data_IF_902258976834
#
_entry.id   IF_902258976834
#
_cell.length_a   1.000
_cell.length_b   1.000
_cell.length_c   1.000
_cell.angle_alpha   90.00
_cell.angle_beta   90.00
_cell.angle_gamma   90.00
#
_symmetry.space_group_name_H-M   'P 1'
#
loop_
_entity.id
_entity.type
_entity.pdbx_description
1 polymer ?
#
# COMPACT_ATOMS: atom_id res chain seq x y z
N UNK A 1 -33.70 9.82 39.18
CA UNK A 1 -32.78 10.29 39.38
C UNK A 1 -31.90 9.70 39.15
N UNK A 2 -31.68 8.47 38.81
CA UNK A 2 -30.21 7.57 38.41
C UNK A 2 -30.32 7.28 37.25
N UNK A 3 -30.99 7.94 36.13
CA UNK A 3 -31.18 7.58 34.59
C UNK A 3 -30.35 8.57 33.73
N UNK A 4 -29.95 9.37 34.46
CA UNK A 4 -28.87 10.43 33.98
C UNK A 4 -27.60 10.73 33.86
N UNK A 5 -27.18 8.91 34.10
CA UNK A 5 -25.56 9.30 33.90
C UNK A 5 -25.30 8.25 32.84
N UNK A 6 -25.90 7.78 32.01
CA UNK A 6 -25.27 6.96 30.92
C UNK A 6 -25.00 8.35 29.66
N UNK A 7 -25.44 9.35 29.12
CA UNK A 7 -25.60 10.38 28.46
C UNK A 7 -24.47 10.60 28.09
N UNK A 8 -23.39 10.22 29.02
CA UNK A 8 -21.71 11.17 29.10
C UNK A 8 -20.64 10.50 27.67
N UNK A 9 -21.35 9.22 26.99
CA UNK A 9 -20.10 8.85 26.60
C UNK A 9 -19.87 8.70 24.28
N UNK A 10 -20.98 9.75 24.24
CA UNK A 10 -21.05 9.98 22.72
C UNK A 10 -21.23 11.55 22.59
N UNK A 11 -20.33 12.56 22.63
CA UNK A 11 -20.84 13.90 22.18
C UNK A 11 -19.27 14.10 21.77
N UNK A 12 -18.12 14.17 20.58
CA UNK A 12 -17.44 15.26 20.21
C UNK A 12 -17.69 15.26 19.05
N UNK A 13 -18.31 16.94 18.99
CA UNK A 13 -17.63 18.17 17.98
C UNK A 13 -17.96 19.31 18.31
N UNK A 14 -17.19 19.68 19.38
CA UNK A 14 -16.83 20.91 20.17
C UNK A 14 -16.35 20.52 21.21
N UNK A 15 -15.33 20.75 21.78
CA UNK A 15 -14.57 20.61 23.09
C UNK A 15 -15.38 20.75 24.09
N UNK A 16 -15.47 19.77 25.05
CA UNK A 16 -15.78 19.79 26.63
C UNK A 16 -15.01 18.94 27.29
N UNK A 17 -13.98 19.36 27.81
CA UNK A 17 -12.96 17.93 28.54
C UNK A 17 -14.27 17.99 30.25
N UNK A 18 -14.41 16.66 30.25
CA UNK A 18 -15.37 16.98 31.87
C UNK A 18 -14.49 16.06 32.35
N UNK A 19 -13.55 16.55 33.23
CA UNK A 19 -13.10 15.99 34.89
C UNK A 19 -14.12 16.01 36.05
N UNK A 20 -14.33 15.11 36.11
CA UNK A 20 -15.17 14.38 37.31
C UNK A 20 -15.84 15.35 38.52
N UNK A 21 -16.60 15.51 38.63
CA UNK A 21 -17.65 15.96 39.41
C UNK A 21 -19.21 16.33 38.56
N UNK A 22 -20.22 16.19 38.06
CA UNK A 22 -20.92 16.06 37.23
C UNK A 22 -21.87 17.56 37.85
N UNK A 23 -21.94 18.86 36.83
CA UNK A 23 -23.04 20.05 37.19
C UNK A 23 -24.14 19.63 36.37
N UNK A 24 -25.33 19.77 36.66
CA UNK A 24 -26.09 19.46 36.34
C UNK A 24 -26.53 20.20 35.02
N UNK A 25 -26.91 19.46 33.55
CA UNK A 25 -26.79 19.28 32.32
C UNK A 25 -28.12 20.66 32.56
N UNK A 26 -27.81 22.14 31.64
CA UNK A 26 -28.40 23.00 31.93
C UNK A 26 -29.65 22.58 30.43
N UNK A 27 -30.48 22.92 30.64
CA UNK A 27 -31.96 22.87 29.66
C UNK A 27 -31.10 23.17 28.00
N UNK A 28 -30.50 24.02 27.80
CA UNK A 28 -29.96 24.24 26.56
C UNK A 28 -28.86 22.70 26.15
N UNK A 29 -28.38 22.32 26.71
CA UNK A 29 -27.54 20.75 26.57
C UNK A 29 -28.81 19.76 26.41
N UNK A 30 -29.61 19.40 27.36
CA UNK A 30 -30.56 18.67 26.35
C UNK A 30 -31.15 18.94 25.38
N UNK A 31 -31.37 19.97 24.86
CA UNK A 31 -31.52 19.72 23.18
C UNK A 31 -30.99 20.48 22.37
N UNK A 32 -29.22 20.01 22.32
CA UNK A 32 -28.30 19.96 21.68
C UNK A 32 -28.49 19.70 20.95
N UNK A 33 -28.48 19.51 19.41
CA UNK A 33 -28.67 18.47 18.31
C UNK A 33 -26.73 17.18 18.82
N UNK A 34 -27.24 16.10 18.39
CA UNK A 34 -26.25 15.04 18.30
C UNK A 34 -25.66 15.40 16.75
N UNK A 35 -24.57 15.50 16.68
CA UNK A 35 -24.05 15.26 15.15
C UNK A 35 -22.92 14.08 15.19
N UNK A 36 -23.04 13.48 13.71
CA UNK A 36 -21.61 12.70 13.86
C UNK A 36 -21.14 12.81 12.19
N UNK A 37 -19.64 12.72 12.54
CA UNK A 37 -19.14 13.23 11.10
C UNK A 37 -18.51 11.85 10.58
N UNK A 38 -18.17 11.66 10.01
CA UNK A 38 -17.63 10.12 9.26
C UNK A 38 -17.68 10.06 7.88
N UNK A 39 -17.38 8.89 7.55
CA UNK A 39 -17.24 8.38 5.89
C UNK A 39 -18.63 7.44 5.78
N UNK A 40 -19.01 7.22 4.58
CA UNK A 40 -20.25 7.05 3.95
C UNK A 40 -19.26 5.13 3.68
N UNK A 41 -19.75 4.28 4.36
CA UNK A 41 -19.57 2.69 3.87
C UNK A 41 -20.79 2.82 3.06
N UNK A 42 -21.89 2.46 3.26
CA UNK A 42 -22.93 2.05 2.37
C UNK A 42 -24.14 3.03 2.23
N UNK A 43 -25.07 3.67 1.04
CA UNK A 43 -26.15 3.85 1.13
C UNK A 43 -27.03 3.91 0.48
N UNK A 44 -28.40 3.48 0.47
CA UNK A 44 -29.82 3.48 -0.13
C UNK A 44 -30.71 4.72 -0.05
N UNK A 45 -32.28 4.57 -0.32
CA UNK A 45 -32.74 5.34 -0.44
C UNK A 45 -33.39 5.54 1.34
N UNK A 46 -33.36 4.73 2.00
CA UNK A 46 -34.09 4.62 3.44
C UNK A 46 -32.68 4.77 4.45
N UNK A 47 -31.18 4.48 3.81
CA UNK A 47 -30.36 4.35 4.91
C UNK A 47 -28.81 4.39 4.85
N UNK A 48 -28.11 5.36 5.64
CA UNK A 48 -26.77 5.52 5.23
C UNK A 48 -26.40 5.16 6.36
N UNK A 49 -24.88 4.16 6.21
CA UNK A 49 -23.76 3.75 6.95
C UNK A 49 -22.69 4.42 7.11
N UNK A 50 -22.39 5.14 8.06
CA UNK A 50 -21.23 5.47 8.53
C UNK A 50 -20.05 4.66 9.42
N UNK A 51 -18.91 5.12 8.72
CA UNK A 51 -17.63 4.72 9.47
C UNK A 51 -17.39 5.93 10.00
N UNK A 52 -16.46 5.88 11.25
CA UNK A 52 -16.31 7.01 12.51
C UNK A 52 -15.22 6.36 13.28
N UNK A 53 -14.36 7.36 14.01
CA UNK A 53 -13.98 7.00 14.99
C UNK A 53 -14.41 7.86 16.26
N UNK A 54 -15.15 7.06 17.21
CA UNK A 54 -15.53 7.90 18.48
C UNK A 54 -14.89 8.53 19.48
N UNK A 55 -14.66 9.28 20.22
CA UNK A 55 -13.25 10.00 21.14
C UNK A 55 -12.46 8.99 21.63
N UNK A 56 -13.29 8.01 22.29
CA UNK A 56 -12.83 7.18 23.51
C UNK A 56 -13.10 5.56 23.05
N UNK A 57 -13.08 5.20 21.68
CA UNK A 57 -13.29 4.22 20.34
C UNK A 57 -11.39 3.77 19.96
N UNK A 58 -10.90 2.97 20.69
CA UNK A 58 -9.43 2.28 19.71
C UNK A 58 -9.66 2.13 18.30
N UNK A 59 -10.76 1.65 18.17
CA UNK A 59 -11.37 0.96 16.76
C UNK A 59 -12.42 1.48 16.08
N UNK A 60 -11.97 1.73 14.73
CA UNK A 60 -13.51 3.08 14.42
C UNK A 60 -14.56 1.66 14.13
N UNK A 61 -15.84 2.49 14.37
CA UNK A 61 -17.02 2.09 14.35
C UNK A 61 -18.05 2.06 13.68
N UNK A 62 -18.88 1.51 13.53
CA UNK A 62 -20.02 2.21 12.23
C UNK A 62 -21.34 1.91 12.87
N UNK A 63 -22.17 2.91 12.29
CA UNK A 63 -23.92 3.24 12.66
C UNK A 63 -24.80 3.65 11.25
N UNK A 64 -25.75 3.02 11.57
CA UNK A 64 -26.69 3.11 10.69
C UNK A 64 -27.59 4.47 11.03
N UNK A 65 -28.03 5.04 9.98
CA UNK A 65 -28.76 6.19 9.85
C UNK A 65 -30.01 6.10 8.85
N UNK A 66 -31.12 6.26 9.91
CA UNK A 66 -32.58 6.01 8.96
C UNK A 66 -32.92 7.86 8.10
N UNK A 67 -32.69 7.77 7.14
CA UNK A 67 -32.72 9.01 5.87
C UNK A 67 -34.53 9.09 5.51
N UNK A 68 -34.78 8.75 5.92
CA UNK A 68 -36.57 8.38 4.86
C UNK A 68 -37.26 9.55 5.58
N UNK A 69 -36.98 10.93 6.67
CA UNK A 69 -37.31 12.00 7.19
C UNK A 69 -36.71 13.26 6.15
N UNK A 70 -35.27 12.89 5.65
CA UNK A 70 -34.85 13.54 5.40
C UNK A 70 -35.63 14.21 3.02
N UNK A 71 -35.03 15.46 2.98
CA UNK A 71 -35.90 15.40 1.48
C UNK A 71 -35.16 15.01 0.84
N UNK A 72 -35.87 14.94 -0.21
CA UNK A 72 -34.81 13.50 -1.71
C UNK A 72 -34.05 14.35 -1.99
N UNK A 73 -32.86 14.08 -2.21
CA UNK A 73 -31.76 14.48 -3.04
C UNK A 73 -30.73 13.46 -3.51
N UNK A 74 -29.97 13.56 -4.16
CA UNK A 74 -28.78 12.99 -4.25
C UNK A 74 -27.75 11.92 -3.22
N UNK A 75 -28.25 10.99 -2.96
CA UNK A 75 -27.09 10.49 -1.59
C UNK A 75 -25.78 10.25 -1.93
N UNK A 76 -24.81 10.82 -1.48
CA UNK A 76 -23.47 10.69 -0.94
C UNK A 76 -22.72 9.56 -1.57
N UNK A 77 -21.81 9.51 -2.18
CA UNK A 77 -21.01 7.86 -2.76
C UNK A 77 -20.34 7.54 -1.25
N UNK A 78 -19.92 6.38 -1.47
CA UNK A 78 -18.80 5.69 -0.54
C UNK A 78 -17.52 6.12 -0.52
N UNK A 79 -17.27 6.60 0.83
CA UNK A 79 -16.12 7.15 1.39
C UNK A 79 -16.40 8.89 1.11
N UNK A 80 -17.34 9.99 0.61
CA UNK A 80 -17.66 10.98 0.81
C UNK A 80 -17.59 11.12 2.51
N UNK A 81 -16.68 12.50 2.88
CA UNK A 81 -17.18 12.38 3.74
C UNK A 81 -18.53 13.55 4.55
N UNK A 82 -18.94 13.06 5.80
CA UNK A 82 -20.80 13.69 5.70
C UNK A 82 -20.75 13.78 6.93
N UNK A 83 -21.41 14.90 7.38
CA UNK A 83 -22.15 15.18 8.88
C UNK A 83 -23.73 15.00 9.01
N UNK A 84 -24.48 13.98 9.96
CA UNK A 84 -25.55 13.80 9.89
C UNK A 84 -25.52 14.23 11.34
N UNK A 85 -26.73 15.16 11.55
CA UNK A 85 -27.59 15.88 12.68
C UNK A 85 -28.55 14.69 13.01
N UNK A 86 -28.81 14.36 14.12
CA UNK A 86 -29.92 13.57 14.49
C UNK A 86 -31.26 14.14 14.95
N UNK A 87 -32.35 14.11 15.04
CA UNK A 87 -33.48 14.48 15.46
C UNK A 87 -33.40 15.04 17.04
N UNK A 88 -33.83 16.17 17.55
CA UNK A 88 -34.11 16.47 18.89
C UNK A 88 -35.14 15.17 19.52
N UNK A 89 -34.50 15.13 21.25
CA UNK A 89 -35.23 13.79 21.67
C UNK A 89 -34.72 12.78 21.19
N UNK A 90 -33.88 11.75 20.52
CA UNK A 90 -33.34 10.13 20.36
C UNK A 90 -32.97 10.14 21.71
N UNK A 91 -33.38 9.16 22.05
CA UNK A 91 -32.74 8.17 22.92
C UNK A 91 -31.46 7.85 23.11
N UNK A 92 -30.56 8.02 24.29
CA UNK A 92 -29.60 8.00 24.24
C UNK A 92 -28.89 6.70 24.49
N UNK A 93 -29.86 5.63 24.51
CA UNK A 93 -29.37 4.34 24.67
C UNK A 93 -29.41 3.75 23.07
N UNK A 94 -29.70 4.43 22.27
CA UNK A 94 -29.60 4.20 20.70
C UNK A 94 -28.81 5.40 19.92
N UNK A 95 -27.94 5.82 20.30
CA UNK A 95 -26.32 6.30 20.34
C UNK A 95 -25.60 5.52 20.64
N UNK A 96 -25.88 3.86 20.68
CA UNK A 96 -24.83 3.05 20.81
C UNK A 96 -24.36 2.54 19.36
N UNK A 97 -23.07 2.23 18.91
CA UNK A 97 -22.76 1.77 17.52
C UNK A 97 -23.24 0.10 17.08
N UNK A 98 -24.29 0.17 16.40
CA UNK A 98 -24.53 -0.77 15.68
C UNK A 98 -25.90 -1.03 14.66
N UNK A 99 -26.78 -1.69 14.16
CA UNK A 99 -27.53 -1.94 13.14
C UNK A 99 -28.86 -1.62 13.39
N UNK A 100 -29.17 -0.97 14.22
CA UNK A 100 -30.31 -0.10 14.41
C UNK A 100 -30.16 1.28 13.78
N UNK A 101 -31.47 1.33 12.89
CA UNK A 101 -31.21 2.94 12.18
C UNK A 101 -31.40 4.27 13.02
N UNK A 102 -30.62 5.09 13.17
CA UNK A 102 -30.92 6.46 13.78
C UNK A 102 -31.48 7.94 12.96
N UNK A 103 -32.67 8.07 13.93
CA UNK A 103 -33.77 8.88 13.06
C UNK A 103 -32.32 10.32 12.21
N UNK A 104 -32.18 10.28 11.09
CA UNK A 104 -31.38 11.75 10.86
C UNK A 104 -32.41 13.27 10.63
N UNK A 105 -31.96 14.32 10.97
CA UNK A 105 -32.60 15.53 10.96
C UNK A 105 -31.99 16.12 9.48
N UNK A 106 -30.94 15.97 9.76
CA UNK A 106 -29.96 16.97 8.35
C UNK A 106 -28.91 15.70 8.31
N UNK A 107 -28.06 16.10 6.70
CA UNK A 107 -27.54 14.98 6.49
C UNK A 107 -26.63 16.84 5.43
N UNK A 108 -25.55 16.76 5.62
CA UNK A 108 -24.29 17.65 4.92
C UNK A 108 -23.15 16.81 4.67
N UNK A 109 -22.75 16.84 2.96
CA UNK A 109 -21.66 16.48 2.51
C UNK A 109 -20.90 17.12 2.59
N UNK A 110 -19.54 17.19 3.23
CA UNK A 110 -18.41 18.05 3.78
C UNK A 110 -17.11 18.09 2.84
N UNK A 111 -17.00 16.91 2.26
CA UNK A 111 -15.75 16.80 1.10
C UNK A 111 -16.34 15.70 -0.19
N UNK A 112 -16.00 15.82 -1.06
CA UNK A 112 -15.42 14.98 -2.17
C UNK A 112 -13.85 15.04 -2.33
N UNK A 113 -12.84 14.60 -1.46
CA UNK A 113 -11.30 14.79 -1.99
C UNK A 113 -10.52 13.56 -1.79
N UNK A 114 -9.38 13.59 -2.37
CA UNK A 114 -8.40 12.70 -2.21
C UNK A 114 -8.01 12.56 -1.15
N UNK A 115 -7.87 13.63 0.17
CA UNK A 115 -7.74 13.85 1.41
C UNK A 115 -8.83 12.98 2.02
N UNK A 116 -10.29 13.34 2.01
CA UNK A 116 -11.48 12.53 2.19
C UNK A 116 -11.10 10.91 2.17
N UNK A 117 -11.12 10.74 0.94
CA UNK A 117 -10.66 8.94 0.57
C UNK A 117 -9.37 8.29 1.00
N UNK A 118 -8.19 9.27 1.35
CA UNK A 118 -6.95 8.70 1.88
C UNK A 118 -8.14 7.82 3.32
N UNK A 119 -8.40 8.79 4.00
CA UNK A 119 -8.69 9.15 5.84
C UNK A 119 -9.67 8.30 5.68
N UNK A 120 -10.72 7.93 4.53
CA UNK A 120 -11.26 6.60 4.41
C UNK A 120 -10.95 5.16 4.10
N UNK A 121 -9.70 4.74 3.88
CA UNK A 121 -9.21 3.95 3.81
C UNK A 121 -8.37 3.80 4.82
N UNK A 122 -7.84 5.10 5.40
CA UNK A 122 -7.21 4.85 6.47
C UNK A 122 -8.02 4.21 7.87
N UNK A 123 -9.03 4.59 8.11
CA UNK A 123 -10.48 4.31 9.02
C UNK A 123 -10.60 2.39 8.74
N UNK A 124 -10.86 2.30 7.97
CA UNK A 124 -10.85 1.17 6.94
C UNK A 124 -9.89 -0.17 7.44
N UNK A 125 -8.84 0.45 7.04
CA UNK A 125 -7.60 -0.50 6.93
C UNK A 125 -7.60 -0.79 8.37
N UNK A 126 -7.62 0.22 9.60
CA UNK A 126 -7.97 0.18 11.00
C UNK A 126 -8.97 -0.97 11.26
N UNK A 127 -10.23 -1.26 10.84
CA UNK A 127 -10.85 -2.26 11.41
C UNK A 127 -10.78 -3.12 10.40
N UNK A 128 -10.36 -3.44 9.63
CA UNK A 128 -9.72 -4.61 8.91
C UNK A 128 -8.53 -5.51 10.21
N UNK A 129 -7.88 -4.37 10.21
CA UNK A 129 -6.59 -4.69 11.18
C UNK A 129 -7.20 -5.17 12.83
N UNK A 130 -8.03 -5.06 13.44
CA UNK A 130 -9.01 -5.19 14.36
C UNK A 130 -9.06 -6.71 14.68
N UNK A 131 -9.68 -7.36 12.68
CA UNK A 131 -10.20 -8.49 13.38
C UNK A 131 -8.78 -9.40 12.54
N UNK A 132 -8.05 -9.04 12.41
CA UNK A 132 -7.07 -10.46 12.29
C UNK A 132 -5.67 -10.78 13.22
N UNK A 133 -5.65 -11.59 12.80
CA UNK A 133 -4.73 -12.09 13.66
C UNK A 133 -3.41 -12.15 13.72
N UNK A 134 -2.25 -12.59 14.69
CA UNK A 134 -0.70 -12.09 13.84
C UNK A 134 -0.26 -12.70 13.40
N UNK A 135 -0.71 -14.07 13.11
CA UNK A 135 -0.48 -14.66 11.44
C UNK A 135 -0.83 -14.22 10.07
N UNK A 136 -2.35 -13.90 10.62
CA UNK A 136 -2.78 -13.16 9.17
C UNK A 136 -1.49 -11.61 8.94
N UNK A 137 -1.41 -10.80 10.01
CA UNK A 137 -1.05 -9.75 9.60
C UNK A 137 0.16 -9.71 9.02
N UNK A 138 1.24 -10.96 9.83
CA UNK A 138 1.99 -11.14 9.53
C UNK A 138 2.38 -11.60 7.77
N UNK A 139 1.33 -12.19 7.31
CA UNK A 139 1.22 -13.10 6.38
C UNK A 139 1.20 -11.84 4.85
N UNK A 140 0.24 -10.54 5.56
CA UNK A 140 0.10 -9.16 4.79
C UNK A 140 1.20 -9.14 4.46
N UNK A 141 2.66 -9.36 5.33
CA UNK A 141 3.74 -8.37 4.94
C UNK A 141 4.66 -9.21 3.99
N UNK A 142 4.25 -10.37 3.24
CA UNK A 142 5.12 -10.67 2.20
C UNK A 142 4.68 -10.96 1.13
N UNK A 143 5.13 -10.67 0.06
CA UNK A 143 5.18 -10.45 -1.09
C UNK A 143 5.84 -11.73 -1.88
N UNK A 144 5.21 -13.15 -1.82
CA UNK A 144 5.93 -14.25 -2.05
C UNK A 144 6.27 -14.45 -3.24
N UNK A 145 7.01 -14.93 -3.67
CA UNK A 145 7.58 -15.59 -5.19
C UNK A 145 6.26 -16.23 -5.43
N UNK A 146 5.92 -16.58 -6.19
CA UNK A 146 5.01 -17.57 -7.02
C UNK A 146 5.36 -18.90 -7.06
N UNK A 147 4.58 -20.33 -5.96
CA UNK A 147 5.14 -21.22 -5.70
C UNK A 147 4.70 -22.10 -6.81
N UNK A 148 4.10 -21.74 -8.00
CA UNK A 148 3.51 -22.47 -8.66
C UNK A 148 2.21 -23.06 -8.47
N UNK A 149 2.09 -24.22 -8.78
CA UNK A 149 0.99 -25.15 -8.27
C UNK A 149 0.21 -25.15 -6.93
N UNK A 150 1.16 -25.09 -6.12
CA UNK A 150 1.40 -24.77 -4.87
C UNK A 150 0.85 -23.78 -3.81
N UNK A 151 0.22 -22.52 -4.97
CA UNK A 151 0.22 -21.70 -4.36
C UNK A 151 -1.24 -21.33 -3.75
N UNK A 152 -2.22 -21.89 -4.60
CA UNK A 152 -3.38 -22.01 -3.70
C UNK A 152 -3.98 -22.40 -2.22
N UNK A 153 -2.94 -23.35 -2.08
CA UNK A 153 -2.56 -24.37 -0.52
C UNK A 153 -1.61 -23.04 0.17
N UNK A 154 -0.43 -22.54 -0.30
CA UNK A 154 0.36 -22.21 0.30
C UNK A 154 -0.61 -20.72 1.03
N UNK A 155 -1.06 -19.87 -0.02
CA UNK A 155 -2.33 -18.68 0.43
C UNK A 155 -3.43 -18.96 1.55
N UNK A 156 -3.97 -20.23 0.99
CA UNK A 156 -5.06 -20.77 2.59
C UNK A 156 -4.12 -20.54 4.06
N UNK A 157 -2.84 -20.94 4.19
CA UNK A 157 -1.80 -21.39 5.08
C UNK A 157 -1.27 -20.00 5.75
N UNK A 158 -0.70 -19.05 4.38
CA UNK A 158 -0.08 -17.95 4.93
C UNK A 158 -0.61 -17.10 4.68
N UNK A 159 -1.72 -16.17 3.99
CA UNK A 159 -2.57 -15.30 3.58
C UNK A 159 -1.48 -14.10 3.11
N UNK A 160 -0.78 -13.88 2.50
CA UNK A 160 -0.26 -13.06 2.06
C UNK A 160 -0.46 -12.02 1.53
N UNK A 161 0.26 -10.80 1.76
CA UNK A 161 -0.17 -9.41 1.06
C UNK A 161 -0.06 -9.50 -0.08
N UNK A 162 0.78 -10.43 -1.53
CA UNK A 162 1.03 -10.46 -2.57
C UNK A 162 1.75 -11.49 -2.91
N UNK A 163 1.58 -11.71 -3.45
CA UNK A 163 2.65 -12.78 -4.78
C UNK A 163 3.18 -12.22 -6.04
N UNK A 164 4.22 -12.19 -6.95
CA UNK A 164 5.20 -12.10 -7.92
C UNK A 164 4.95 -13.42 -8.34
N UNK A 165 4.97 -13.00 -9.78
CA UNK A 165 5.23 -14.12 -11.18
C UNK A 165 6.99 -13.27 -12.07
N UNK A 166 7.52 -14.52 -12.27
CA UNK A 166 8.60 -14.43 -12.91
C UNK A 166 8.24 -15.10 -14.46
N UNK A 167 9.01 -14.84 -15.77
CA UNK A 167 8.78 -15.55 -16.86
C UNK A 167 8.94 -17.15 -17.14
N UNK A 168 8.95 -17.72 -16.19
CA UNK A 168 8.76 -18.98 -16.03
C UNK A 168 7.52 -19.49 -15.93
N UNK A 169 7.17 -18.23 -15.21
CA UNK A 169 5.03 -18.73 -14.64
C UNK A 169 4.70 -18.55 -16.04
N UNK A 170 5.07 -17.58 -16.86
CA UNK A 170 4.02 -17.59 -18.12
C UNK A 170 4.82 -18.25 -19.28
N UNK A 171 6.05 -18.77 -19.23
CA UNK A 171 6.45 -19.75 -20.17
C UNK A 171 5.62 -21.23 -20.95
N UNK A 172 5.26 -20.63 -22.47
CA UNK A 172 4.40 -21.78 -23.00
C UNK A 172 2.82 -21.88 -22.54
N UNK A 173 2.47 -20.75 -21.80
CA UNK A 173 0.76 -20.54 -21.29
C UNK A 173 0.21 -19.77 -21.91
N UNK A 174 -1.24 -19.96 -22.34
CA UNK A 174 -1.86 -19.10 -22.70
C UNK A 174 -2.66 -17.97 -22.13
N UNK A 175 -3.56 -16.92 -22.22
CA UNK A 175 -3.60 -15.92 -21.10
C UNK A 175 -4.63 -16.36 -19.94
N UNK A 176 -5.38 -17.50 -20.49
CA UNK A 176 -6.94 -18.21 -20.08
C UNK A 176 -6.33 -19.25 -18.82
N UNK A 177 -5.17 -20.19 -19.31
CA UNK A 177 -4.12 -20.69 -18.34
C UNK A 177 -3.79 -20.07 -17.10
N UNK A 178 -2.87 -18.54 -17.54
CA UNK A 178 -2.10 -17.84 -16.22
C UNK A 178 -3.48 -17.13 -15.46
N UNK A 179 -4.66 -16.62 -15.94
CA UNK A 179 -5.85 -16.08 -15.22
C UNK A 179 -6.48 -17.06 -14.66
N UNK A 180 -6.55 -18.16 -14.72
CA UNK A 180 -7.13 -19.71 -13.97
C UNK A 180 -6.17 -19.59 -13.26
N UNK A 181 -4.69 -19.79 -12.85
CA UNK A 181 -3.83 -19.98 -11.88
C UNK A 181 -4.16 -18.35 -11.16
N UNK A 182 -4.22 -17.32 -11.25
CA UNK A 182 -4.16 -16.20 -10.44
C UNK A 182 -5.27 -16.31 -9.60
N UNK A 183 -6.45 -16.29 -10.42
CA UNK A 183 -7.92 -16.25 -9.58
C UNK A 183 -7.55 -17.86 -9.01
N UNK A 184 -7.12 -19.23 -9.11
CA UNK A 184 -7.08 -19.78 -7.97
C UNK A 184 -6.88 -19.25 -6.67
N UNK A 185 -5.28 -18.73 -6.76
CA UNK A 185 -4.58 -17.85 -5.68
C UNK A 185 -5.47 -16.98 -4.98
N UNK A 186 -6.47 -16.30 -5.69
CA UNK A 186 -7.06 -15.17 -5.33
C UNK A 186 -8.51 -15.45 -4.34
N UNK A 187 -9.26 -16.67 -5.01
CA UNK A 187 -9.72 -17.13 -4.59
C UNK A 187 -9.80 -18.12 -3.09
N UNK A 188 -8.39 -18.13 -2.59
CA UNK A 188 -8.07 -19.06 -2.02
C UNK A 188 -7.70 -18.15 -0.69
N UNK A 189 -7.52 -16.41 -1.31
CA UNK A 189 -6.99 -15.47 0.11
C UNK A 189 -8.22 -15.22 0.63
N UNK A 190 -8.27 -14.78 2.37
CA UNK A 190 -9.09 -13.80 2.61
C UNK A 190 -8.99 -12.51 2.40
N UNK A 191 -8.16 -11.78 1.89
CA UNK A 191 -8.07 -10.31 1.67
C UNK A 191 -7.24 -10.55 0.37
N UNK A 192 -7.73 -10.00 -0.85
CA UNK A 192 -7.42 -9.76 -2.05
C UNK A 192 -5.68 -9.10 -1.96
N UNK A 193 -5.54 -10.30 -2.95
CA UNK A 193 -4.05 -10.26 -3.13
C UNK A 193 -3.56 -9.59 -4.51
N UNK A 194 -1.83 -8.70 -3.64
CA UNK A 194 -1.24 -7.62 -4.57
C UNK A 194 -0.92 -8.67 -5.71
N UNK A 195 -0.85 -8.85 -6.82
CA UNK A 195 -0.12 -9.89 -7.65
C UNK A 195 0.77 -9.36 -8.55
N UNK A 196 2.23 -9.39 -8.92
CA UNK A 196 2.79 -8.42 -9.08
C UNK A 196 4.11 -8.99 -10.36
N UNK A 197 4.78 -8.63 -11.25
CA UNK A 197 6.04 -8.71 -12.08
C UNK A 197 6.35 -7.46 -12.21
N UNK A 198 7.85 -8.39 -13.11
CA UNK A 198 8.56 -7.37 -13.45
C UNK A 198 8.22 -6.90 -15.11
N UNK A 199 7.60 -6.24 -15.12
CA UNK A 199 7.51 -6.15 -16.70
C UNK A 199 7.95 -4.45 -16.90
N UNK A 200 9.90 -4.13 -17.63
CA UNK A 200 10.26 -3.18 -17.55
C UNK A 200 10.12 -2.42 -18.82
N UNK A 201 10.55 -3.60 -19.54
CA UNK A 201 10.73 -3.50 -20.94
C UNK A 201 12.22 -3.46 -21.15
N UNK A 202 12.84 -4.23 -22.29
CA UNK A 202 14.34 -4.32 -22.40
C UNK A 202 14.68 -5.75 -22.31
N UNK A 203 15.71 -5.42 -21.73
CA UNK A 203 16.25 -6.60 -20.47
C UNK A 203 15.25 -7.87 -19.52
N UNK A 204 14.78 -6.76 -18.83
CA UNK A 204 13.32 -7.23 -17.84
C UNK A 204 12.10 -7.54 -18.80
N UNK A 205 11.50 -8.57 -19.11
CA UNK A 205 10.27 -8.72 -19.22
C UNK A 205 9.72 -10.51 -19.32
N UNK A 206 8.94 -10.56 -18.53
CA UNK A 206 8.38 -11.06 -18.23
C UNK A 206 7.40 -11.90 -18.68
N UNK A 207 6.11 -11.13 -18.91
CA UNK A 207 5.06 -11.74 -19.66
C UNK A 207 4.93 -11.52 -21.61
N UNK A 208 5.28 -10.37 -21.90
CA UNK A 208 5.86 -10.14 -23.32
C UNK A 208 7.06 -10.87 -23.49
N UNK A 209 7.73 -11.42 -23.30
CA UNK A 209 8.72 -12.79 -23.37
C UNK A 209 8.32 -14.00 -23.98
N UNK A 210 6.99 -13.97 -23.67
CA UNK A 210 6.05 -15.02 -24.38
C UNK A 210 5.19 -14.61 -25.63
N UNK A 211 5.19 -15.27 -26.70
CA UNK A 211 5.14 -14.84 -27.79
C UNK A 211 3.38 -14.79 -28.09
N UNK A 212 2.85 -15.76 -27.39
CA UNK A 212 1.58 -16.02 -27.32
C UNK A 212 0.57 -15.09 -26.13
N UNK A 213 1.48 -13.95 -25.08
CA UNK A 213 0.86 -13.19 -24.56
C UNK A 213 0.83 -12.10 -25.49
N UNK A 214 2.15 -11.30 -25.82
CA UNK A 214 2.61 -10.38 -26.97
C UNK A 214 3.90 -10.67 -27.95
N UNK A 215 2.92 -10.37 -29.53
CA UNK A 215 3.96 -11.25 -30.13
C UNK A 215 5.32 -10.40 -30.11
N UNK A 216 5.88 -9.05 -29.65
CA UNK A 216 6.64 -8.99 -29.86
C UNK A 216 6.89 -7.78 -28.27
N UNK A 217 8.71 -7.98 -27.63
CA UNK A 217 8.46 -7.61 -26.03
C UNK A 217 8.30 -6.33 -26.61
N UNK A 218 8.15 -5.76 -25.24
CA UNK A 218 8.35 -4.37 -24.58
C UNK A 218 9.56 -3.75 -25.19
N UNK A 219 10.13 -2.93 -25.37
CA UNK A 219 11.10 -1.86 -25.78
C UNK A 219 11.94 -1.43 -24.42
N UNK A 220 12.80 -1.12 -24.43
CA UNK A 220 13.23 -0.84 -23.25
C UNK A 220 13.68 0.75 -22.94
N UNK A 221 13.42 1.54 -21.79
CA UNK A 221 13.24 2.62 -21.43
C UNK A 221 14.17 3.55 -22.25
N UNK A 222 14.81 3.08 -22.37
CA UNK A 222 16.13 4.04 -23.78
C UNK A 222 15.53 4.37 -25.02
N UNK A 223 14.97 3.18 -25.34
CA UNK A 223 14.21 2.55 -26.98
C UNK A 223 13.02 3.97 -26.88
N UNK A 224 12.06 4.05 -26.19
CA UNK A 224 11.33 4.48 -25.69
C UNK A 224 11.37 6.72 -25.94
N UNK A 225 12.66 6.55 -25.20
CA UNK A 225 12.46 8.05 -25.12
C UNK A 225 13.53 8.18 -26.44
N UNK A 226 14.10 7.41 -26.79
CA UNK A 226 14.75 7.57 -28.20
C UNK A 226 14.08 7.62 -29.25
N UNK A 227 12.79 6.77 -29.71
CA UNK A 227 12.01 6.99 -30.69
C UNK A 227 10.86 7.62 -30.88
N UNK A 228 10.37 8.08 -29.23
CA UNK A 228 8.80 8.94 -29.44
C UNK A 228 9.22 9.52 -28.17
N UNK A 229 10.11 9.82 -27.13
CA UNK A 229 10.29 10.68 -25.82
C UNK A 229 9.02 10.39 -24.98
N UNK A 230 8.30 11.02 -24.06
CA UNK A 230 7.61 10.82 -23.20
C UNK A 230 6.26 10.47 -23.62
N UNK A 231 5.84 10.90 -24.37
CA UNK A 231 4.75 10.43 -25.31
C UNK A 231 4.71 8.53 -25.41
N UNK A 232 5.75 8.72 -25.96
CA UNK A 232 6.10 6.71 -26.25
C UNK A 232 5.95 6.26 -25.18
N UNK A 233 6.58 6.60 -23.81
CA UNK A 233 6.82 6.42 -22.83
C UNK A 233 5.62 5.86 -22.44
N UNK A 234 4.93 7.06 -21.91
CA UNK A 234 3.20 6.75 -21.45
C UNK A 234 2.46 6.15 -21.97
N UNK A 235 2.86 5.66 -23.51
CA UNK A 235 1.82 5.06 -24.65
C UNK A 235 2.51 3.56 -24.10
N UNK A 236 3.38 3.61 -23.89
CA UNK A 236 3.92 1.71 -23.20
C UNK A 236 3.37 1.55 -22.11
N UNK A 237 3.65 2.75 -21.04
CA UNK A 237 3.01 2.02 -20.59
C UNK A 237 1.77 1.39 -20.13
N UNK A 238 0.57 2.71 -20.50
CA UNK A 238 -0.61 2.12 -20.85
C UNK A 238 -0.92 0.56 -21.25
N UNK A 239 -0.21 0.25 -22.36
CA UNK A 239 -0.27 -0.85 -23.33
C UNK A 239 0.44 -1.90 -22.14
N UNK A 240 1.08 -1.88 -21.21
CA UNK A 240 1.73 -3.06 -20.77
C UNK A 240 0.40 -2.99 -19.31
N UNK A 241 -0.34 -1.91 -19.08
CA UNK A 241 -0.86 -2.07 -17.99
C UNK A 241 -2.05 -2.55 -17.92
N UNK A 242 -2.89 -2.51 -19.36
CA UNK A 242 -3.39 -3.15 -20.11
C UNK A 242 -3.65 -4.58 -20.55
N UNK A 243 -2.46 -5.10 -20.65
CA UNK A 243 -2.49 -6.39 -20.86
C UNK A 243 -1.55 -7.17 -19.56
N UNK A 244 -1.04 -6.42 -18.23
CA UNK A 244 -1.21 -6.98 -17.22
C UNK A 244 -2.64 -7.09 -16.89
N UNK A 245 -3.11 -6.44 -16.73
CA UNK A 245 -4.59 -6.36 -15.95
C UNK A 245 -5.45 -7.53 -16.86
N UNK A 246 -5.60 -7.97 -18.10
CA UNK A 246 -5.92 -8.74 -18.92
C UNK A 246 -5.82 -10.12 -18.21
N UNK A 247 -4.67 -10.27 -17.49
CA UNK A 247 -3.92 -11.46 -16.97
C UNK A 247 -4.38 -11.79 -15.50
N UNK A 248 -4.79 -10.72 -15.12
CA UNK A 248 -5.12 -10.97 -13.37
C UNK A 248 -3.97 -10.30 -12.41
N UNK A 249 -2.92 -9.64 -13.28
CA UNK A 249 -1.97 -8.94 -12.30
C UNK A 249 -2.71 -7.39 -11.86
N UNK A 250 -1.99 -6.79 -11.18
CA UNK A 250 -2.35 -5.50 -10.56
C UNK A 250 -1.38 -4.94 -10.16
N UNK A 251 0.46 -5.46 -10.02
CA UNK A 251 1.17 -4.32 -9.98
C UNK A 251 1.97 -5.27 -10.79
N UNK A 252 3.01 -3.93 -11.23
CA UNK A 252 4.00 -3.93 -11.94
C UNK A 252 5.31 -3.24 -11.33
N UNK A 253 6.35 -4.05 -11.04
CA UNK A 253 7.65 -3.95 -10.33
C UNK A 253 8.36 -2.79 -11.73
N UNK A 254 8.09 -1.47 -11.84
CA UNK A 254 8.49 -0.50 -12.29
C UNK A 254 7.95 0.48 -11.97
N UNK A 255 8.54 1.98 -12.42
CA UNK A 255 9.39 2.07 -13.11
C UNK A 255 10.93 1.97 -12.66
N UNK A 256 11.86 1.76 -13.28
CA UNK A 256 13.46 1.84 -12.54
C UNK A 256 13.52 3.23 -12.41
N UNK A 257 13.75 4.10 -11.41
CA UNK A 257 14.55 5.62 -11.32
C UNK A 257 15.89 5.58 -10.63
N UNK A 258 16.81 4.31 -11.43
CA UNK A 258 18.02 3.86 -11.32
C UNK A 258 18.87 5.27 -12.44
N UNK A 259 19.33 6.21 -11.53
CA UNK A 259 20.56 7.27 -12.60
C UNK A 259 21.93 6.51 -13.27
N UNK A 260 21.84 6.07 -14.10
CA UNK A 260 22.83 6.07 -15.19
C UNK A 260 23.26 6.32 -16.48
N UNK A 261 24.43 6.78 -17.07
CA UNK A 261 24.97 7.36 -17.90
C UNK A 261 25.86 6.78 -18.71
N UNK A 262 26.67 5.93 -17.47
CA UNK A 262 27.60 4.96 -18.69
C UNK A 262 27.19 3.39 -18.74
N UNK A 263 27.85 3.25 -20.19
CA UNK A 263 27.29 1.80 -20.52
C UNK A 263 27.98 0.70 -20.04
N UNK A 264 29.14 1.10 -18.69
CA UNK A 264 29.57 -0.26 -18.17
C UNK A 264 29.15 -0.37 -16.84
N UNK A 265 28.37 0.41 -16.06
CA UNK A 265 27.65 0.39 -14.97
C UNK A 265 26.49 -1.29 -15.45
N UNK A 266 26.57 -1.91 -14.25
CA UNK A 266 25.74 -3.28 -14.53
C UNK A 266 24.06 -2.75 -14.75
N UNK A 267 23.19 -1.48 -13.99
CA UNK A 267 22.23 -1.44 -14.07
C UNK A 267 21.74 -0.33 -15.76
N UNK A 268 22.53 -0.21 -16.13
CA UNK A 268 22.70 1.07 -17.42
C UNK A 268 21.81 0.53 -18.32
N UNK A 269 21.58 -0.98 -18.78
CA UNK A 269 20.77 -1.24 -19.95
C UNK A 269 18.73 -1.02 -19.59
N UNK A 270 18.78 -1.18 -17.95
CA UNK A 270 17.45 -1.03 -17.84
C UNK A 270 17.16 0.35 -17.22
N UNK A 271 18.30 1.42 -17.27
CA UNK A 271 17.61 2.66 -16.97
C UNK A 271 16.99 3.56 -18.44
N UNK A 272 17.01 5.24 -18.00
CA UNK A 272 17.13 5.63 -19.20
C UNK A 272 17.88 5.92 -20.25
N UNK A 273 19.39 5.90 -19.54
CA UNK A 273 20.23 6.02 -19.84
C UNK A 273 20.76 7.50 -20.14
N UNK A 274 20.07 8.33 -19.04
CA UNK A 274 20.11 9.90 -19.03
C UNK A 274 20.18 10.52 -18.13
N UNK A 275 20.14 11.65 -17.74
CA UNK A 275 20.51 12.41 -16.59
C UNK A 275 19.34 12.29 -15.39
N UNK A 276 19.53 12.86 -14.58
CA UNK A 276 18.85 12.70 -13.21
C UNK A 276 17.00 13.20 -13.43
N UNK A 277 16.88 14.40 -13.98
CA UNK A 277 16.01 15.11 -14.22
C UNK A 277 15.14 14.41 -15.73
N UNK A 278 16.10 14.21 -16.84
CA UNK A 278 15.25 13.54 -17.54
C UNK A 278 14.24 11.81 -17.06
N UNK A 279 15.35 10.84 -15.94
CA UNK A 279 14.99 9.82 -15.39
C UNK A 279 13.65 10.27 -14.53
N UNK A 280 13.67 11.30 -13.85
CA UNK A 280 12.50 12.03 -13.25
C UNK A 280 11.22 11.98 -13.64
N UNK A 281 11.44 13.05 -15.16
CA UNK A 281 10.25 12.52 -16.12
C UNK A 281 9.42 11.67 -15.95
N UNK A 282 10.31 10.69 -16.81
CA UNK A 282 10.52 9.32 -17.01
C UNK A 282 9.62 8.46 -15.90
N UNK A 283 10.20 8.93 -14.62
CA UNK A 283 9.26 8.20 -13.38
C UNK A 283 7.89 8.65 -13.32
N UNK A 284 7.97 9.95 -13.41
CA UNK A 284 6.90 10.67 -13.01
C UNK A 284 5.69 10.16 -14.63
N UNK A 285 6.13 10.66 -15.49
CA UNK A 285 5.32 9.72 -17.10
C UNK A 285 4.32 8.58 -16.82
N UNK A 286 5.61 7.67 -16.11
CA UNK A 286 5.36 6.22 -15.98
C UNK A 286 4.39 5.86 -15.13
N UNK A 287 4.59 6.14 -13.78
CA UNK A 287 3.69 6.08 -12.33
C UNK A 287 2.32 6.84 -12.63
N UNK A 288 2.39 7.82 -13.22
CA UNK A 288 0.69 8.62 -13.51
C UNK A 288 0.20 7.95 -14.65
N UNK A 289 0.62 7.42 -15.69
CA UNK A 289 -0.17 6.40 -16.43
C UNK A 289 -0.94 5.32 -15.77
N UNK A 290 0.59 4.50 -15.14
CA UNK A 290 -0.16 3.21 -14.03
C UNK A 290 -1.29 3.74 -12.83
N UNK A 291 -1.20 4.82 -12.56
CA UNK A 291 -1.79 5.19 -11.56
C UNK A 291 -3.72 5.59 -12.28
N UNK A 292 -3.79 6.07 -13.02
CA UNK A 292 -4.83 6.73 -13.70
C UNK A 292 -5.54 5.37 -14.38
N UNK A 293 -4.90 3.92 -14.98
CA UNK A 293 -5.05 2.46 -15.02
C UNK A 293 -5.45 1.67 -13.86
N UNK A 294 -5.04 2.13 -12.35
CA UNK A 294 -5.22 1.34 -11.65
C UNK A 294 -4.41 0.31 -11.70
N UNK A 295 -2.89 0.71 -11.98
CA UNK A 295 -2.20 -0.49 -11.74
C UNK A 295 -1.17 -0.07 -10.50
N UNK A 296 -0.61 -1.12 -9.81
CA UNK A 296 0.43 -0.55 -8.85
C UNK A 296 1.42 -0.37 -9.30
N UNK A 297 2.31 0.92 -9.05
CA UNK A 297 3.89 1.02 -9.32
C UNK A 297 4.65 0.87 -8.56
N UNK A 298 5.61 0.53 -8.32
CA UNK A 298 7.21 -0.16 -7.64
C UNK A 298 7.94 0.16 -8.05
N UNK A 299 8.95 2.08 -7.54
CA UNK A 299 9.86 2.93 -7.60
C UNK A 299 10.82 2.01 -6.96
N UNK A 300 12.30 1.63 -7.89
CA UNK A 300 13.26 0.62 -7.80
C UNK A 300 14.01 1.17 -8.50
N UNK A 301 15.60 0.94 -7.97
CA UNK A 301 16.38 0.39 -6.29
C UNK A 301 16.59 1.08 -5.68
N UNK A 302 15.77 2.18 -4.56
CA UNK A 302 16.03 2.96 -3.78
C UNK A 302 17.35 2.11 -2.89
N UNK A 303 17.83 3.11 -2.76
CA UNK A 303 18.32 4.75 -2.70
C UNK A 303 18.77 4.90 -4.28
N UNK A 304 19.32 4.55 -5.15
CA UNK A 304 19.95 4.24 -6.07
C UNK A 304 20.77 3.36 -6.17
N UNK A 305 21.34 2.58 -7.60
CA UNK A 305 21.78 1.51 -7.45
C UNK A 305 23.49 1.83 -7.71
N UNK A 306 23.81 3.14 -8.24
CA UNK A 306 24.75 4.12 -8.51
C UNK A 306 25.73 3.07 -9.65
N UNK A 307 27.14 3.32 -9.37
CA UNK A 307 27.92 2.45 -10.27
C UNK A 307 28.43 0.98 -10.07
N UNK A 308 27.54 0.47 -8.82
CA UNK A 308 27.74 -0.42 -8.19
C UNK A 308 27.31 -1.59 -9.01
N UNK A 309 28.04 -2.70 -8.29
CA UNK A 309 28.24 -4.02 -8.99
C UNK A 309 27.16 -5.29 -8.84
N UNK A 310 26.51 -5.85 -9.47
CA UNK A 310 25.31 -6.88 -9.08
C UNK A 310 25.36 -7.62 -7.85
N UNK A 311 24.59 -7.08 -6.96
CA UNK A 311 23.99 -7.50 -5.82
C UNK A 311 23.63 -9.06 -5.74
N UNK A 312 23.12 -9.70 -6.78
CA UNK A 312 22.76 -10.85 -7.12
C UNK A 312 23.74 -12.04 -6.56
N UNK A 313 25.30 -11.03 -6.30
CA UNK A 313 26.42 -12.22 -6.07
C UNK A 313 27.10 -12.30 -4.90
N UNK A 314 27.14 -10.41 -4.81
CA UNK A 314 27.89 -9.97 -3.54
C UNK A 314 27.05 -8.63 -2.89
N UNK A 315 27.31 -8.32 -2.03
CA UNK A 315 27.03 -6.62 -1.48
C UNK A 315 28.11 -5.74 -2.46
N UNK A 316 27.37 -5.00 -2.93
CA UNK A 316 27.84 -3.73 -3.46
C UNK A 316 27.97 -2.71 -2.56
N UNK A 317 28.93 -2.47 -2.82
CA UNK A 317 29.21 -0.66 -2.05
C UNK A 317 29.41 0.58 -2.57
N UNK A 318 28.34 1.51 -2.08
CA UNK A 318 28.42 2.90 -2.85
C UNK A 318 29.18 3.63 -1.80
N UNK A 319 30.40 4.35 -1.91
CA UNK A 319 31.13 5.19 -1.39
C UNK A 319 30.55 6.83 -1.85
N UNK A 320 29.65 6.81 -2.65
CA UNK A 320 29.55 8.46 -2.94
C UNK A 320 28.86 8.90 -1.69
N UNK A 321 29.04 10.68 -1.65
CA UNK A 321 28.50 11.09 -0.68
C UNK A 321 27.13 11.53 -1.00
N UNK A 322 26.17 11.40 0.11
CA UNK A 322 25.04 11.62 0.78
C UNK A 322 24.21 12.97 -0.78
N UNK A 323 24.94 14.06 -0.77
CA UNK A 323 25.11 15.23 -1.63
C UNK A 323 24.86 14.68 -3.00
N UNK A 324 25.79 13.19 -3.24
CA UNK A 324 25.31 12.89 -4.50
C UNK A 324 23.47 12.59 -4.89
N UNK A 325 23.33 11.30 -3.83
CA UNK A 325 21.70 11.13 -4.06
C UNK A 325 20.55 12.18 -4.10
N UNK A 326 21.00 12.87 -2.83
CA UNK A 326 20.11 14.09 -2.99
C UNK A 326 19.67 14.98 -4.23
N UNK A 327 21.33 15.01 -4.97
CA UNK A 327 21.38 16.20 -6.67
C UNK A 327 20.92 15.25 -7.09
N UNK A 328 20.66 13.77 -7.56
CA UNK A 328 20.77 12.92 -8.27
C UNK A 328 19.62 11.94 -8.12
N UNK A 329 20.53 10.71 -7.73
CA UNK A 329 19.57 9.29 -7.57
C UNK A 329 18.28 9.52 -6.54
N UNK A 330 17.91 10.41 -5.38
CA UNK A 330 16.63 10.97 -5.27
C UNK A 330 15.60 11.63 -6.30
N UNK A 331 15.51 12.59 -7.46
CA UNK A 331 15.16 13.11 -8.01
C UNK A 331 14.11 12.20 -8.74
N UNK A 332 14.86 10.53 -9.20
CA UNK A 332 13.45 10.53 -9.66
C UNK A 332 12.36 9.47 -8.92
N UNK A 333 12.89 9.32 -7.78
CA UNK A 333 12.35 8.66 -6.46
C UNK A 333 10.97 9.83 -6.47
N UNK A 334 11.50 11.02 -6.11
CA UNK A 334 10.40 12.16 -5.69
C UNK A 334 9.48 12.47 -6.21
N UNK A 335 10.24 12.41 -8.00
CA UNK A 335 9.20 12.24 -8.95
C UNK A 335 7.92 11.05 -9.17
N UNK A 336 8.58 10.19 -8.93
CA UNK A 336 7.10 8.89 -8.96
C UNK A 336 6.53 9.45 -7.69
N UNK A 337 7.21 9.49 -6.46
CA UNK A 337 6.11 9.83 -5.26
C UNK A 337 5.13 10.86 -5.14
N UNK A 338 5.63 11.75 -6.10
CA UNK A 338 4.40 12.90 -6.00
C UNK A 338 3.59 12.91 -7.16
N UNK A 339 3.89 11.44 -8.15
CA UNK A 339 2.91 11.34 -9.13
C UNK A 339 1.87 9.86 -8.83
N UNK A 340 1.68 10.13 -7.64
CA UNK A 340 1.08 8.48 -6.51
C UNK A 340 1.59 7.27 -6.46
N UNK A 341 2.74 6.87 -6.44
CA UNK A 341 3.21 5.62 -6.63
C UNK A 341 2.85 5.15 -5.06
N UNK A 342 2.16 3.83 -5.47
CA UNK A 342 2.32 3.09 -4.16
C UNK A 342 2.93 2.15 -3.36
N UNK A 343 4.34 2.37 -4.17
CA UNK A 343 5.58 1.72 -3.44
C UNK A 343 6.79 2.25 -3.88
N UNK A 344 7.61 1.87 -2.98
CA UNK A 344 9.45 1.89 -2.95
C UNK A 344 10.00 0.01 -2.66
N UNK A 345 10.94 -0.20 -3.59
CA UNK A 345 11.68 -1.22 -3.49
C UNK A 345 13.24 -0.57 -3.15
N UNK A 346 13.52 -1.27 -1.89
CA UNK A 346 14.92 -0.88 -1.09
C UNK A 346 15.95 -1.95 -1.62
N UNK A 347 17.10 -1.84 -2.88
CA UNK A 347 17.80 -2.24 -2.13
C UNK A 347 19.46 -3.11 -1.62
N UNK A 348 19.82 -3.93 -1.92
CA UNK A 348 21.44 -4.55 -0.79
C UNK A 348 22.06 -3.84 -0.96
N UNK A 349 22.22 -2.63 -1.55
CA UNK A 349 23.59 -2.06 -1.50
C UNK A 349 23.83 -1.81 -0.29
N UNK A 350 25.59 -1.32 0.47
CA UNK A 350 25.51 -1.07 1.28
C UNK A 350 25.96 0.56 0.82
N UNK A 351 25.05 1.63 1.01
CA UNK A 351 25.52 2.95 0.98
C UNK A 351 26.34 3.40 2.44
N UNK A 352 27.98 3.86 2.28
CA UNK A 352 28.33 4.60 3.37
C UNK A 352 28.04 5.63 3.87
N UNK A 353 27.76 6.75 2.76
CA UNK A 353 27.54 7.32 3.07
C UNK A 353 25.89 7.85 4.08
N UNK A 354 24.87 6.71 4.26
CA UNK A 354 23.72 6.62 5.15
C UNK A 354 24.27 5.36 6.05
N UNK A 355 24.36 4.08 6.05
CA UNK A 355 24.56 3.07 6.91
C UNK A 355 26.07 2.46 6.21
N UNK A 356 26.94 2.41 6.75
CA UNK A 356 28.26 1.52 6.19
C UNK A 356 28.27 0.06 7.10
N UNK A 357 27.27 -0.10 7.83
CA UNK A 357 26.83 -1.35 8.76
C UNK A 357 26.31 -2.35 8.13
N UNK A 358 24.94 -1.79 7.54
CA UNK A 358 23.92 -2.63 7.08
C UNK A 358 23.65 -2.13 5.62
N UNK A 359 23.23 -3.49 4.63
CA UNK A 359 22.82 -3.09 3.13
C UNK A 359 21.45 -2.13 3.40
N UNK A 360 20.99 -1.26 2.16
CA UNK A 360 20.00 -0.60 2.57
C UNK A 360 18.45 -0.90 2.95
N UNK A 361 18.20 -2.44 2.15
CA UNK A 361 16.99 -3.18 2.71
C UNK A 361 17.04 -3.74 4.14
N UNK A 362 18.39 -3.48 5.22
CA UNK A 362 18.19 -3.73 6.37
C UNK A 362 18.54 -2.63 7.19
N UNK A 363 18.71 -1.36 6.82
CA UNK A 363 18.96 -0.33 7.34
C UNK A 363 18.08 0.74 7.89
N UNK A 364 17.43 1.00 9.11
CA UNK A 364 16.49 1.79 9.38
C UNK A 364 16.87 3.44 8.92
N UNK A 365 18.69 3.86 8.97
CA UNK A 365 18.86 5.17 8.22
C UNK A 365 18.33 4.80 6.81
N UNK A 366 18.42 4.50 6.10
CA UNK A 366 17.68 4.46 5.11
C UNK A 366 16.60 4.89 4.78
N UNK A 367 15.33 3.98 6.11
CA UNK A 367 14.14 3.95 5.77
C UNK A 367 13.85 5.12 6.43
N UNK A 368 14.28 5.25 7.22
CA UNK A 368 14.09 7.33 7.50
C UNK A 368 14.13 7.91 6.70
N UNK A 369 15.57 7.92 6.09
CA UNK A 369 15.64 8.75 4.48
C UNK A 369 14.07 9.21 3.46
N UNK A 370 13.85 7.93 3.20
CA UNK A 370 12.39 7.43 2.18
C UNK A 370 11.27 8.34 3.29
N UNK A 371 10.98 7.61 4.13
CA UNK A 371 9.74 8.45 5.25
C UNK A 371 9.74 10.14 5.36
N UNK A 372 11.07 10.36 6.13
CA UNK A 372 11.08 11.92 6.28
C UNK A 372 11.26 12.75 5.21
N UNK A 373 12.43 12.25 4.30
CA UNK A 373 13.38 13.33 3.71
C UNK A 373 12.62 13.32 2.22
N UNK A 374 12.18 12.66 1.70
CA UNK A 374 10.87 11.97 0.31
C UNK A 374 9.94 12.21 1.13
N UNK A 375 9.24 11.88 2.31
CA UNK A 375 7.88 12.14 2.31
C UNK A 375 7.02 10.74 1.97
N UNK A 376 7.87 9.89 2.18
CA UNK A 376 7.20 8.75 1.41
C UNK A 376 6.37 7.79 2.55
N UNK A 377 4.83 8.01 2.58
CA UNK A 377 3.98 7.46 3.24
C UNK A 377 2.84 5.70 2.74
N UNK A 378 3.87 5.49 1.34
CA UNK A 378 3.42 4.33 0.97
C UNK A 378 4.12 2.67 1.17
N UNK A 379 3.75 1.86 0.67
CA UNK A 379 4.62 0.37 1.17
C UNK A 379 6.37 0.54 1.02
N UNK A 380 6.94 0.04 1.29
CA UNK A 380 8.48 -0.21 1.58
C UNK A 380 8.84 -1.33 1.11
N UNK A 381 9.37 -1.64 0.23
CA UNK A 381 9.28 -3.07 -0.05
C UNK A 381 10.94 -3.99 0.41
N UNK A 382 11.50 -4.84 0.57
CA UNK A 382 12.82 -5.28 -0.01
C UNK A 382 12.87 -5.53 -1.33
N UNK A 383 13.72 -5.53 -2.24
CA UNK A 383 14.19 -6.66 -3.31
C UNK A 383 14.31 -8.23 -2.26
N UNK A 384 14.56 -8.98 -3.16
CA UNK A 384 14.23 -10.39 -3.28
C UNK A 384 15.64 -10.83 -1.87
N UNK A 385 14.73 -11.26 -0.52
CA UNK A 385 15.90 -11.89 0.43
C UNK A 385 16.76 -13.07 0.61
N UNK A 386 16.07 -13.32 -1.29
CA UNK A 386 16.83 -14.77 -1.68
C UNK A 386 18.14 -14.62 -2.64
N UNK A 387 18.35 -13.53 -2.80
CA UNK A 387 19.81 -12.69 -3.30
C UNK A 387 20.90 -13.07 -2.53
N UNK A 388 21.96 -13.80 -3.23
CA UNK A 388 23.13 -14.28 -2.56
C UNK A 388 23.68 -13.57 -1.50
N UNK A 389 24.02 -11.97 -1.85
CA UNK A 389 24.35 -11.10 -0.95
C UNK A 389 23.83 -11.23 0.48
N UNK A 390 22.24 -11.26 0.61
CA UNK A 390 21.76 -11.47 1.95
C UNK A 390 21.75 -12.91 2.39
N UNK A 391 21.69 -13.83 1.39
CA UNK A 391 22.02 -15.14 1.76
C UNK A 391 23.02 -16.17 2.94
N UNK A 392 24.07 -15.17 2.01
CA UNK A 392 25.32 -15.24 2.52
C UNK A 392 25.95 -14.99 3.90
N UNK A 393 25.69 -13.30 4.51
CA UNK A 393 25.64 -12.63 5.39
C UNK A 393 24.51 -13.06 6.70
N UNK A 394 23.54 -13.59 6.11
CA UNK A 394 22.43 -13.61 7.04
C UNK A 394 21.93 -14.80 6.77
N UNK A 395 21.07 -15.37 7.51
CA UNK A 395 19.83 -16.17 7.57
C UNK A 395 19.36 -15.85 7.52
N UNK A 396 18.30 -16.66 6.25
CA UNK A 396 16.43 -16.25 6.08
C UNK A 396 15.81 -15.69 7.02
N UNK A 397 15.53 -16.63 8.34
CA UNK A 397 14.95 -15.98 9.67
C UNK A 397 15.74 -14.62 10.09
N UNK A 398 17.00 -14.46 10.54
CA UNK A 398 17.50 -13.45 10.45
C UNK A 398 17.18 -12.18 9.53
N UNK A 399 17.69 -12.57 8.69
CA UNK A 399 16.96 -11.40 7.33
C UNK A 399 15.93 -10.70 7.42
N UNK A 400 14.76 -11.72 7.44
CA UNK A 400 12.76 -11.36 7.85
C UNK A 400 13.10 -10.52 9.01
N UNK A 401 13.32 -10.80 10.01
CA UNK A 401 13.18 -10.03 10.99
C UNK A 401 14.04 -8.74 11.06
N UNK A 402 15.55 -8.44 10.46
CA UNK A 402 16.19 -7.14 10.44
C UNK A 402 15.56 -6.13 9.41
N UNK A 403 15.27 -7.34 8.41
CA UNK A 403 14.08 -6.13 6.94
C UNK A 403 12.89 -5.49 7.76
N UNK A 404 12.04 -6.46 8.56
CA UNK A 404 11.02 -5.88 9.51
C UNK A 404 11.21 -4.71 10.85
N UNK A 405 12.27 -5.01 11.52
CA UNK A 405 13.06 -3.94 12.24
C UNK A 405 13.23 -2.66 11.44
N UNK A 406 13.92 -2.97 10.33
CA UNK A 406 14.43 -1.77 9.78
C UNK A 406 13.47 -0.77 9.22
N UNK A 407 12.18 -1.34 9.13
CA UNK A 407 10.88 -0.84 8.51
C UNK A 407 10.56 -0.81 7.00
N UNK A 408 10.47 -2.04 6.54
CA UNK A 408 10.08 -2.37 5.46
C UNK A 408 8.58 -3.03 6.20
N UNK A 409 8.16 -2.76 4.94
CA UNK A 409 6.39 -2.90 5.49
C UNK A 409 5.80 -4.15 4.30
N UNK A 410 6.76 -4.93 3.51
CA UNK A 410 6.62 -6.09 2.93
C UNK A 410 8.32 -6.63 2.31
N UNK A 411 7.92 -7.90 2.37
CA UNK A 411 9.04 -8.79 2.26
C UNK A 411 9.02 -9.34 0.78
N UNK A 412 9.81 -9.12 -0.24
CA UNK A 412 10.39 -10.03 -0.92
C UNK A 412 10.92 -11.65 -0.96
N UNK A 413 10.05 -12.89 -0.79
CA UNK A 413 11.21 -13.62 -0.67
C UNK A 413 10.73 -15.05 -1.83
N UNK A 414 11.16 -16.42 -1.87
CA UNK A 414 10.68 -17.19 -1.77
C UNK A 414 11.06 -17.82 -0.39
N UNK A 415 11.33 -17.97 0.76
CA UNK A 415 11.91 -18.55 1.55
C UNK A 415 10.86 -18.55 2.73
N UNK A 416 9.56 -17.65 2.21
CA UNK A 416 8.20 -17.54 3.49
C UNK A 416 7.98 -18.86 4.11
N UNK A 417 8.29 -20.09 4.26
CA UNK A 417 8.02 -21.16 5.46
C UNK A 417 9.04 -20.87 6.45
N UNK A 418 10.10 -20.18 6.24
CA UNK A 418 10.84 -19.64 7.36
C UNK A 418 10.83 -18.77 7.70
N UNK A 419 10.49 -17.61 7.24
CA UNK A 419 10.62 -16.20 7.20
C UNK A 419 9.48 -15.76 8.22
N UNK A 420 8.33 -16.36 7.94
CA UNK A 420 6.98 -15.65 8.45
C UNK A 420 6.65 -16.50 10.26
N UNK A 421 7.46 -17.74 10.13
CA UNK A 421 7.44 -18.23 11.40
C UNK A 421 8.41 -17.15 12.30
N UNK A 422 9.08 -16.65 11.73
CA UNK A 422 10.99 -15.97 12.36
C UNK A 422 10.04 -14.77 12.66
N UNK A 423 9.21 -14.38 11.88
CA UNK A 423 8.60 -12.65 12.26
C UNK A 423 7.63 -12.99 13.18
N UNK A 424 6.54 -13.49 13.39
CA UNK A 424 5.64 -13.82 13.92
C UNK A 424 6.44 -14.34 15.77
N UNK A 425 7.53 -14.85 15.85
CA UNK A 425 8.12 -15.51 16.80
C UNK A 425 8.97 -14.07 17.90
N UNK A 426 9.66 -13.17 16.74
CA UNK A 426 10.14 -12.03 16.81
C UNK A 426 9.02 -11.09 17.32
N UNK A 427 7.80 -11.25 17.08
CA UNK A 427 6.78 -10.10 17.97
C UNK A 427 6.21 -10.86 19.00
N UNK A 428 6.09 -12.42 19.17
CA UNK A 428 5.59 -12.90 20.16
C UNK A 428 6.88 -12.54 21.87
N UNK A 429 8.28 -12.55 21.47
CA UNK A 429 9.31 -12.47 21.91
C UNK A 429 9.44 -10.89 22.45
N UNK A 430 8.74 -10.09 21.85
CA UNK A 430 9.24 -8.57 21.98
C UNK A 430 9.98 -8.13 21.14
N UNK A 431 10.99 -8.63 20.34
CA UNK A 431 11.79 -8.34 19.32
C UNK A 431 11.73 -7.06 18.37
N UNK A 432 9.89 -7.84 18.10
CA UNK A 432 9.58 -6.68 17.07
C UNK A 432 8.29 -5.96 17.84
N UNK A 433 7.87 -4.99 17.21
CA UNK A 433 6.45 -4.43 18.04
C UNK A 433 5.16 -4.49 16.97
N UNK A 434 4.70 -5.04 17.92
CA UNK A 434 3.14 -5.29 16.87
C UNK A 434 2.43 -3.71 16.35
N UNK A 435 2.89 -3.05 17.41
CA UNK A 435 2.57 -1.52 16.91
C UNK A 435 2.99 -1.32 15.57
N UNK A 436 4.34 -1.44 14.99
CA UNK A 436 5.32 -1.91 13.98
C UNK A 436 4.40 -2.72 12.79
N UNK A 437 3.75 -3.82 13.11
CA UNK A 437 3.25 -4.98 11.77
C UNK A 437 1.77 -3.82 12.02
N UNK A 438 1.17 -3.66 12.60
CA UNK A 438 -0.14 -3.12 12.37
C UNK A 438 0.21 -2.45 11.50
N UNK A 439 1.47 -1.33 11.54
CA UNK A 439 1.54 0.10 10.87
C UNK A 439 1.64 0.06 9.46
N UNK A 440 2.58 -1.30 9.58
CA UNK A 440 3.02 -1.61 8.00
C UNK A 440 1.87 -2.52 6.94
N UNK A 441 1.09 -3.60 7.77
CA UNK A 441 0.27 -3.98 7.43
C UNK A 441 -1.15 -2.78 6.60
N UNK A 442 -1.40 -1.98 7.82
CA UNK A 442 -2.09 -0.83 7.56
C UNK A 442 -1.70 0.13 6.09
N UNK A 443 -0.67 0.18 5.67
CA UNK A 443 -0.17 0.81 4.55
C UNK A 443 -0.04 -0.33 3.33
N UNK A 444 -0.49 -1.53 3.67
CA UNK A 444 -0.63 -2.63 2.56
C UNK A 444 -1.92 -2.44 2.24
N UNK A 445 -2.50 -3.00 3.14
CA UNK A 445 -4.21 -2.91 2.97
C UNK A 445 -4.77 -1.55 2.81
N UNK A 446 -4.41 0.06 2.58
CA UNK A 446 -4.45 1.27 2.23
C UNK A 446 -3.98 0.93 0.60
N UNK A 447 -3.01 0.39 0.57
CA UNK A 447 -2.79 0.42 -1.07
C UNK A 447 -3.40 -0.64 -2.00
N UNK A 448 -4.08 -1.58 -1.40
CA UNK A 448 -5.32 -2.65 -2.04
C UNK A 448 -6.18 -1.86 -1.90
N UNK A 449 -6.79 -1.05 -1.12
CA UNK A 449 -7.98 -0.31 -1.46
C UNK A 449 -7.80 0.63 -2.32
N UNK A 450 -6.61 1.21 -2.79
CA UNK A 450 -6.33 2.43 -3.79
C UNK A 450 -6.76 2.12 -5.11
N UNK A 451 -5.96 0.29 -4.83
CA UNK A 451 -5.75 -0.21 -6.52
C UNK A 451 -7.30 -1.22 -6.35
N UNK A 452 -8.37 -0.67 -5.81
CA UNK A 452 -9.47 -1.40 -5.92
C UNK A 452 -9.70 -3.04 -5.75
N UNK A 453 -8.79 -3.34 -5.23
CA UNK A 453 -8.75 -4.92 -4.72
C UNK A 453 -9.89 -4.90 -3.51
N UNK A 454 -9.77 -4.29 -2.29
CA UNK A 454 -10.74 -4.68 -1.48
C UNK A 454 -11.95 -3.29 -1.68
N UNK A 455 -12.69 -4.27 -1.43
CA UNK A 455 -14.63 -3.40 -2.35
C UNK A 455 -14.45 -2.50 -1.50
N UNK A 456 -15.34 -1.52 -1.51
CA UNK A 456 -16.03 -0.56 -0.65
C UNK A 456 -16.91 -1.21 0.06
#
# INVERSE_FOLDING_TARGET
MKRLLSLFLIISASGFLITGCSPALTLSQLFSPVTFTGYVLESDDATLTLLYRAEDAQEPVTSVFDLTALPQGPLPETGAEVKITLKTGTDPESLKAGDTPLPARKLEVLTASDAAEKAFYSLRADKLLAGMSLEEKVGQMFFARYPGPAAPEDEKTWQFGGTILFGRDFKDKNPDQIRAEINACQDAAKIPMLVGVDEEGGDVVRVSGNPALRAESFPSPQTLLQNGGMDAVTADAHEKDALLKSLGLNVNFAPVCDVSQNPADYIYSRTTGRDAATTADYAKATVSAMDSDGMGSVLKHFPGYGPGADTHKDFSRDSRPLETFEAQDFLPFKAGIRAGAGSVLVNHNVIEAMDPDHPASLSPKVHEILRDALSFDGVILTDDLDMEAITKAYGADTAAVQAVAAGNDMILSSRYTIEIPAVIEAVKNKTLSEDQINASVKRVLTWKMDLGLIEN
#
